data_IF_238338313799
#
_entry.id   IF_238338313799
#
_cell.length_a   1.000
_cell.length_b   1.000
_cell.length_c   1.000
_cell.angle_alpha   90.00
_cell.angle_beta   90.00
_cell.angle_gamma   90.00
#
_symmetry.space_group_name_H-M   'P 1'
#
loop_
_entity.id
_entity.type
_entity.pdbx_description
1 polymer ?
#
# COMPACT_ATOMS: atom_id res chain seq x y z
N UNK A 1 -6.97 13.50 -11.85
CA UNK A 1 -7.59 14.57 -13.08
C UNK A 1 -8.79 13.73 -13.81
N UNK A 2 -8.12 12.83 -14.68
CA UNK A 2 -9.18 11.85 -15.45
C UNK A 2 -10.30 11.35 -14.44
N UNK A 3 -10.40 10.85 -13.40
CA UNK A 3 -11.10 10.56 -12.83
C UNK A 3 -12.08 11.67 -12.39
N UNK A 4 -11.35 13.22 -12.05
CA UNK A 4 -12.49 13.82 -11.63
C UNK A 4 -13.18 14.87 -13.07
N UNK A 5 -12.45 14.55 -14.20
CA UNK A 5 -13.50 15.11 -15.63
C UNK A 5 -14.43 14.69 -15.82
N UNK A 6 -14.29 13.06 -15.22
CA UNK A 6 -15.52 12.67 -15.98
C UNK A 6 -16.79 12.75 -14.77
N UNK A 7 -16.69 12.94 -13.86
CA UNK A 7 -17.70 12.84 -12.47
C UNK A 7 -18.40 13.95 -12.50
N UNK A 8 -19.27 13.87 -13.04
CA UNK A 8 -20.40 15.40 -13.17
C UNK A 8 -20.69 15.37 -11.58
N UNK A 9 -20.29 15.06 -10.83
CA UNK A 9 -21.03 15.00 -9.19
C UNK A 9 -20.24 15.47 -8.53
N UNK A 10 -20.42 16.45 -7.09
CA UNK A 10 -19.73 16.64 -6.26
C UNK A 10 -19.13 15.97 -5.52
N UNK A 11 -18.87 14.29 -5.68
CA UNK A 11 -17.92 13.25 -5.59
C UNK A 11 -16.90 13.41 -4.97
N UNK A 12 -16.80 13.24 -3.50
CA UNK A 12 -15.47 13.03 -2.67
C UNK A 12 -14.61 11.78 -3.18
N UNK A 13 -13.06 12.13 -2.79
CA UNK A 13 -12.75 10.91 -3.57
C UNK A 13 -11.43 10.83 -2.40
N UNK A 14 -11.87 9.51 -1.95
CA UNK A 14 -10.47 9.12 -0.74
C UNK A 14 -9.73 8.56 -1.21
N UNK A 15 -8.45 8.77 -1.56
CA UNK A 15 -7.49 8.32 -1.76
C UNK A 15 -6.83 7.06 -1.43
N UNK A 16 -6.78 5.80 -1.73
CA UNK A 16 -5.99 4.21 -0.77
C UNK A 16 -4.50 5.00 -1.13
N UNK A 17 -3.61 5.53 -0.42
CA UNK A 17 -2.18 5.49 -0.65
C UNK A 17 -1.61 4.38 0.74
N UNK A 18 -2.56 3.33 0.68
CA UNK A 18 -1.57 2.50 2.19
C UNK A 18 -0.48 1.82 1.62
N UNK A 19 -0.16 1.80 0.03
CA UNK A 19 1.06 1.14 0.01
C UNK A 19 1.84 2.22 -1.10
N UNK A 20 1.42 3.32 -1.11
CA UNK A 20 1.76 4.11 -1.78
C UNK A 20 2.93 5.44 -1.32
N UNK A 21 3.16 5.29 -0.06
CA UNK A 21 4.49 6.31 0.93
C UNK A 21 5.39 6.32 0.06
N UNK A 22 5.58 7.46 -0.41
CA UNK A 22 6.78 7.99 -1.16
C UNK A 22 6.38 7.77 -2.55
N UNK A 23 5.49 7.69 -3.08
CA UNK A 23 4.98 7.68 -4.44
C UNK A 23 4.45 8.70 -4.78
N UNK A 24 4.42 9.69 -5.97
CA UNK A 24 4.31 10.57 -6.82
C UNK A 24 3.92 10.22 -7.99
N UNK A 25 2.58 11.02 -8.38
CA UNK A 25 1.97 11.24 -10.06
C UNK A 25 2.26 12.32 -10.66
N UNK A 26 3.04 12.97 -11.50
CA UNK A 26 3.31 14.36 -12.32
C UNK A 26 3.82 15.33 -11.52
N UNK A 27 4.66 14.81 -10.74
CA UNK A 27 5.16 15.79 -9.51
C UNK A 27 4.09 16.04 -7.95
N UNK A 28 2.83 15.25 -7.81
CA UNK A 28 2.26 15.42 -6.68
C UNK A 28 2.21 14.42 -6.34
N UNK A 29 2.45 14.25 -4.38
CA UNK A 29 2.99 13.20 -3.46
C UNK A 29 1.56 12.26 -3.65
N UNK A 30 1.70 10.84 -3.28
CA UNK A 30 0.32 9.82 -2.96
C UNK A 30 0.30 10.91 -2.01
N UNK A 31 -1.37 10.24 -1.70
CA UNK A 31 -1.91 11.39 -0.15
C UNK A 31 -2.46 12.67 -0.65
N UNK A 32 -2.25 13.21 -2.03
CA UNK A 32 -2.48 14.51 -2.12
C UNK A 32 -3.37 14.46 -3.12
N UNK A 33 -3.53 13.65 -4.04
CA UNK A 33 -4.02 13.08 -5.59
C UNK A 33 -6.22 13.59 -5.16
N UNK A 34 -6.99 13.04 -4.08
CA UNK A 34 -7.70 12.71 -3.39
C UNK A 34 -8.49 13.96 -3.06
N UNK A 35 -9.16 14.19 -2.47
CA UNK A 35 -10.09 15.00 -1.29
C UNK A 35 -9.16 14.60 0.00
N UNK A 36 -9.06 13.62 0.05
CA UNK A 36 -8.30 12.71 1.21
C UNK A 36 -7.42 11.61 0.82
N UNK A 37 -6.10 11.66 1.33
CA UNK A 37 -5.32 10.49 1.42
C UNK A 37 -5.50 9.57 2.47
N UNK A 38 -5.23 8.28 2.54
CA UNK A 38 -4.97 7.49 3.62
C UNK A 38 -3.87 6.58 3.71
N UNK A 39 -2.93 6.63 4.46
CA UNK A 39 -1.64 5.78 4.67
C UNK A 39 -1.85 4.83 5.67
N UNK A 40 -1.03 3.27 5.62
CA UNK A 40 -0.33 2.43 6.03
C UNK A 40 0.36 2.64 6.68
N UNK A 41 0.49 2.29 8.28
CA UNK A 41 1.80 2.07 8.44
C UNK A 41 2.06 0.86 9.47
N UNK A 42 1.42 -0.13 8.88
CA UNK A 42 1.51 -1.74 9.36
C UNK A 42 3.06 -2.03 8.98
N UNK A 43 3.79 -2.73 9.68
CA UNK A 43 5.09 -3.41 9.76
C UNK A 43 5.32 -3.86 8.26
N UNK A 44 4.66 -4.54 7.18
CA UNK A 44 5.02 -4.74 6.03
C UNK A 44 4.76 -3.50 4.69
N UNK A 45 4.92 -2.28 5.40
CA UNK A 45 4.93 -1.53 4.71
C UNK A 45 6.37 -0.65 4.71
N UNK A 46 6.74 0.16 3.55
CA UNK A 46 8.26 0.79 3.18
C UNK A 46 8.40 1.86 4.59
N UNK A 47 7.04 2.23 5.43
CA UNK A 47 7.53 2.14 6.62
C UNK A 47 6.68 2.22 7.57
N UNK A 48 6.97 2.15 8.82
CA UNK A 48 5.90 1.37 9.83
C UNK A 48 6.57 2.38 11.15
N UNK A 49 5.40 1.88 12.00
CA UNK A 49 5.01 2.42 13.52
C UNK A 49 5.16 1.30 14.48
N UNK A 50 4.72 -0.33 14.35
CA UNK A 50 4.06 -0.86 14.49
C UNK A 50 2.56 -1.09 14.16
N UNK A 51 1.78 -0.48 14.55
CA UNK A 51 0.53 -0.55 13.90
C UNK A 51 0.62 0.98 13.71
N UNK A 52 -0.82 1.34 12.98
CA UNK A 52 -1.13 2.75 13.00
C UNK A 52 -1.41 3.27 11.61
N UNK A 53 -1.83 4.61 11.37
CA UNK A 53 -2.16 5.03 9.62
C UNK A 53 -1.90 6.31 9.51
N UNK A 54 -1.81 7.50 8.71
CA UNK A 54 -2.39 8.49 8.64
C UNK A 54 -3.03 9.12 7.21
N UNK A 55 -4.34 9.82 8.12
CA UNK A 55 -5.12 10.93 6.91
C UNK A 55 -4.35 12.17 6.84
N UNK A 56 -4.18 12.49 5.37
CA UNK A 56 -3.78 14.13 4.74
C UNK A 56 -5.11 14.23 4.15
N UNK A 57 -4.88 15.80 4.36
CA UNK A 57 -5.97 16.43 3.81
C UNK A 57 -5.80 17.98 3.52
N UNK A 58 -5.93 18.74 2.45
CA UNK A 58 -5.85 20.34 2.33
C UNK A 58 -6.70 20.94 2.69
N UNK A 59 -7.78 20.30 2.78
CA UNK A 59 -9.41 21.17 3.18
C UNK A 59 -9.39 21.09 5.01
N UNK A 60 -9.45 22.01 5.24
CA UNK A 60 -9.55 22.01 6.90
C UNK A 60 -9.95 21.45 7.61
N UNK A 61 -11.44 21.67 6.87
CA UNK A 61 -12.82 21.32 7.44
C UNK A 61 -12.76 19.82 7.79
N UNK A 62 -12.44 18.87 5.90
CA UNK A 62 -12.23 17.89 6.59
C UNK A 62 -10.89 17.35 7.66
N UNK A 63 -9.82 17.83 7.80
CA UNK A 63 -8.93 17.85 8.80
C UNK A 63 -9.00 17.56 10.52
N UNK A 64 -10.41 18.63 10.34
CA UNK A 64 -10.87 18.97 11.83
C UNK A 64 -12.01 18.15 11.73
N UNK A 65 -12.48 17.45 11.21
CA UNK A 65 -13.74 16.58 10.81
C UNK A 65 -13.23 15.05 11.87
N UNK A 66 -11.69 15.08 10.73
CA UNK A 66 -11.51 13.34 11.11
C UNK A 66 -10.22 13.44 12.46
N UNK A 67 -9.79 14.88 13.04
CA UNK A 67 -9.13 14.87 14.50
C UNK A 67 -10.69 14.58 15.00
N UNK A 68 -11.43 14.80 15.26
CA UNK A 68 -12.37 14.57 16.15
C UNK A 68 -13.11 13.17 16.45
N UNK A 69 -13.29 12.52 14.69
CA UNK A 69 -13.87 11.18 14.62
C UNK A 69 -12.28 10.33 15.18
N UNK A 70 -11.08 10.77 15.08
CA UNK A 70 -10.20 10.06 15.63
C UNK A 70 -10.31 10.05 17.47
N UNK A 71 -10.77 10.95 18.12
CA UNK A 71 -10.81 10.91 19.34
C UNK A 71 -12.44 10.93 19.62
N UNK A 72 -12.82 10.10 20.09
CA UNK A 72 -14.66 10.08 20.78
C UNK A 72 -15.58 11.04 19.71
N UNK A 73 -14.89 11.80 18.91
CA UNK A 73 -16.24 12.72 18.45
C UNK A 73 -16.15 14.18 19.23
N UNK A 74 -14.89 14.63 20.32
CA UNK A 74 -14.81 15.46 20.75
C UNK A 74 -14.24 17.02 20.11
N UNK A 75 -14.88 17.66 20.50
CA UNK A 75 -14.79 19.17 19.92
C UNK A 75 -13.75 19.71 20.15
N UNK A 76 -12.99 19.41 20.79
CA UNK A 76 -11.54 20.08 21.54
C UNK A 76 -10.73 19.13 21.56
N UNK A 77 -9.14 18.97 21.63
CA UNK A 77 -8.48 18.55 21.82
C UNK A 77 -7.75 18.43 22.92
N UNK A 78 -7.15 17.08 23.54
CA UNK A 78 -6.98 17.26 25.09
C UNK A 78 -5.37 18.40 25.17
N UNK A 79 -4.73 18.30 23.73
CA UNK A 79 -3.81 19.51 23.74
C UNK A 79 -4.08 20.57 24.27
N UNK A 80 -5.31 21.28 23.43
CA UNK A 80 -6.03 22.65 23.40
C UNK A 80 -6.56 22.38 24.75
N UNK A 81 -7.52 21.85 25.07
CA UNK A 81 -7.59 21.82 27.11
C UNK A 81 -6.65 21.94 27.89
N UNK A 82 -5.60 21.24 27.85
CA UNK A 82 -4.35 21.53 28.79
C UNK A 82 -3.94 22.93 28.62
N UNK A 83 -3.49 23.21 27.26
CA UNK A 83 -2.70 24.00 27.10
C UNK A 83 -3.83 25.94 27.32
N UNK A 84 -4.74 26.06 27.14
CA UNK A 84 -6.03 27.29 27.20
C UNK A 84 -6.00 27.29 28.80
N UNK A 85 -6.25 28.66 28.57
CA UNK A 85 -7.04 29.50 30.11
C UNK A 85 -7.97 29.18 30.78
N UNK A 86 -8.28 27.86 29.89
CA UNK A 86 -9.88 27.55 30.90
C UNK A 86 -9.50 26.25 30.88
N UNK A 87 -8.72 25.55 31.96
CA UNK A 87 -8.38 24.12 32.79
C UNK A 87 -9.79 23.28 32.91
N UNK A 88 -10.94 24.06 33.72
CA UNK A 88 -12.14 23.46 33.35
C UNK A 88 -12.81 22.87 32.39
N UNK A 89 -12.81 23.32 31.03
CA UNK A 89 -14.08 23.07 29.93
C UNK A 89 -13.18 21.49 29.82
N UNK A 90 -14.15 21.02 29.51
CA UNK A 90 -14.59 19.60 29.13
C UNK A 90 -14.76 19.62 27.49
N UNK A 91 -14.09 18.96 26.93
CA UNK A 91 -14.84 18.74 25.37
C UNK A 91 -16.27 18.16 25.67
N UNK A 92 -17.12 18.90 23.88
CA UNK A 92 -18.46 18.28 23.74
C UNK A 92 -18.24 17.00 22.72
N UNK A 93 -19.34 16.82 22.79
CA UNK A 93 -18.80 14.78 21.90
C UNK A 93 -19.91 15.26 20.69
N UNK A 94 -20.00 15.93 19.99
CA UNK A 94 -20.91 16.59 19.02
C UNK A 94 -21.02 15.54 17.34
N UNK A 95 -19.76 14.30 17.79
CA UNK A 95 -19.93 13.03 16.91
C UNK A 95 -19.67 12.13 17.00
N UNK A 96 -20.33 11.08 16.87
CA UNK A 96 -20.31 9.54 17.35
C UNK A 96 -18.93 9.09 16.85
N UNK A 97 -17.68 9.18 17.43
CA UNK A 97 -16.48 8.79 17.21
C UNK A 97 -15.84 7.50 17.55
N UNK A 98 -14.57 7.64 17.24
CA UNK A 98 -13.38 6.33 17.68
C UNK A 98 -12.17 6.83 18.02
N UNK A 99 -11.70 5.71 18.82
CA UNK A 99 -10.47 5.52 19.59
C UNK A 99 -9.23 5.00 18.89
N UNK A 100 -9.28 5.97 17.66
CA UNK A 100 -7.62 5.97 16.55
C UNK A 100 -7.01 6.61 16.79
N UNK A 101 -6.65 7.01 18.07
CA UNK A 101 -5.02 7.97 18.52
C UNK A 101 -4.29 7.06 17.97
N UNK A 102 -2.90 7.64 17.45
CA UNK A 102 -1.55 6.99 17.51
C UNK A 102 -0.88 7.52 19.10
N UNK A 103 -0.48 6.51 19.85
CA UNK A 103 0.59 6.94 21.20
C UNK A 103 1.61 7.91 20.79
N UNK A 104 2.58 8.48 21.50
CA UNK A 104 3.46 9.15 21.81
C UNK A 104 4.73 8.60 20.90
N UNK A 105 5.06 6.63 21.52
CA UNK A 105 5.97 6.12 21.09
C UNK A 105 5.38 5.47 19.83
N UNK A 106 4.33 5.24 19.21
CA UNK A 106 4.02 5.33 17.53
C UNK A 106 4.65 6.47 16.91
N UNK A 107 4.54 7.54 17.37
CA UNK A 107 4.97 8.94 16.84
C UNK A 107 6.12 9.07 16.36
N UNK A 108 7.07 8.84 17.65
CA UNK A 108 8.28 8.99 17.83
C UNK A 108 9.40 8.14 17.07
N UNK A 109 8.54 6.28 16.61
CA UNK A 109 9.00 5.60 15.88
C UNK A 109 8.78 6.45 14.37
N UNK A 110 7.52 6.17 13.98
CA UNK A 110 7.32 6.92 12.83
C UNK A 110 7.97 8.12 12.44
N UNK A 111 8.16 9.34 13.59
CA UNK A 111 9.12 10.58 12.72
C UNK A 111 10.19 10.05 12.36
N UNK A 112 10.87 8.96 13.05
CA UNK A 112 12.41 8.47 12.36
C UNK A 112 11.73 7.73 10.78
N UNK A 113 10.98 6.66 11.37
CA UNK A 113 11.10 6.00 10.12
C UNK A 113 10.67 7.03 8.76
N UNK A 114 9.91 8.11 8.51
CA UNK A 114 9.49 9.32 7.63
C UNK A 114 11.21 9.69 7.44
N UNK A 115 11.87 9.99 7.77
CA UNK A 115 13.27 10.28 7.60
C UNK A 115 14.05 9.58 6.52
N UNK A 116 13.75 8.49 7.11
CA UNK A 116 14.28 7.33 5.87
C UNK A 116 13.81 7.13 4.89
N UNK A 117 12.23 7.49 4.66
CA UNK A 117 11.34 7.48 3.43
C UNK A 117 11.73 7.36 2.23
N UNK A 118 12.85 8.63 1.96
CA UNK A 118 13.16 8.59 0.56
C UNK A 118 14.28 7.91 0.01
N UNK A 119 15.36 7.51 0.99
CA UNK A 119 16.30 6.83 0.89
C UNK A 119 15.58 5.41 0.97
N UNK A 120 14.71 4.68 1.80
CA UNK A 120 14.10 3.43 0.90
C UNK A 120 13.55 3.38 -0.19
N UNK A 121 12.78 4.53 -0.95
CA UNK A 121 11.90 4.32 -1.55
C UNK A 121 13.55 3.99 -3.10
N UNK A 122 14.25 5.18 -2.97
CA UNK A 122 15.54 4.64 -3.90
C UNK A 122 16.11 3.76 -3.58
N UNK A 123 16.63 2.98 -2.89
CA UNK A 123 17.01 1.55 -2.90
C UNK A 123 16.25 0.80 -3.16
N UNK A 124 14.71 0.87 -3.17
CA UNK A 124 13.30 -0.23 -3.55
C UNK A 124 13.43 0.08 -5.46
N UNK A 125 13.86 0.82 -5.47
CA UNK A 125 13.53 1.23 -7.03
C UNK A 125 14.95 0.92 -8.01
N UNK A 126 16.45 0.84 -7.48
CA UNK A 126 17.47 0.37 -7.67
C UNK A 126 17.28 -1.10 -7.89
N UNK A 127 16.96 -2.00 -6.68
CA UNK A 127 16.38 -3.52 -6.75
C UNK A 127 15.32 -3.20 -8.07
N UNK A 128 13.94 -3.14 -7.93
CA UNK A 128 13.23 -3.19 -8.82
C UNK A 128 13.63 -3.01 -10.22
N UNK A 129 14.28 -2.18 -10.60
CA UNK A 129 15.14 -2.08 -11.78
C UNK A 129 16.22 -2.85 -12.53
N UNK A 130 17.33 -3.71 -11.50
CA UNK A 130 17.60 -4.38 -11.42
C UNK A 130 17.06 -6.10 -11.89
N UNK A 131 16.26 -6.26 -11.20
CA UNK A 131 14.48 -7.16 -11.35
C UNK A 131 14.27 -7.12 -12.99
N UNK A 132 13.69 -6.01 -13.44
CA UNK A 132 13.18 -6.00 -14.55
C UNK A 132 14.33 -5.83 -15.67
N UNK A 133 15.84 -5.34 -15.41
CA UNK A 133 17.19 -5.67 -16.41
C UNK A 133 17.10 -7.53 -16.93
N UNK A 134 17.13 -8.27 -15.50
CA UNK A 134 17.97 -9.48 -15.42
C UNK A 134 16.66 -10.26 -15.45
N UNK A 135 15.45 -10.04 -15.74
CA UNK A 135 14.14 -11.23 -15.51
C UNK A 135 14.03 -10.96 -16.76
N UNK A 136 13.86 -9.80 -17.74
CA UNK A 136 13.31 -9.18 -18.78
C UNK A 136 13.19 -10.57 -19.89
N UNK A 137 14.79 -11.63 -19.65
CA UNK A 137 14.13 -12.58 -21.02
C UNK A 137 13.60 -13.91 -20.29
N UNK A 138 12.84 -13.64 -19.51
CA UNK A 138 12.14 -14.79 -19.10
C UNK A 138 10.46 -14.83 -20.01
N UNK A 139 10.01 -14.91 -20.96
CA UNK A 139 9.03 -15.46 -21.57
C UNK A 139 7.65 -15.00 -20.92
N UNK A 140 7.77 -16.38 -20.31
CA UNK A 140 6.44 -16.42 -19.16
C UNK A 140 6.32 -15.24 -17.98
N UNK A 141 7.00 -14.63 -17.60
CA UNK A 141 7.36 -13.53 -16.36
C UNK A 141 6.69 -12.41 -16.95
N UNK A 142 5.47 -11.77 -16.48
CA UNK A 142 5.98 -10.41 -17.36
C UNK A 142 6.09 -9.99 -15.71
N UNK A 143 6.71 -8.44 -15.94
CA UNK A 143 7.26 -7.75 -15.14
C UNK A 143 6.56 -6.18 -15.17
N UNK A 144 6.28 -5.85 -13.59
CA UNK A 144 5.59 -4.53 -13.78
C UNK A 144 6.83 -3.41 -13.79
N UNK A 145 5.85 -2.83 -14.56
CA UNK A 145 6.27 -1.07 -15.48
C UNK A 145 6.20 -0.34 -14.16
N UNK A 146 7.26 1.54 -14.66
CA UNK A 146 7.18 2.05 -13.93
C UNK A 146 6.08 3.42 -14.80
N UNK A 147 5.62 4.06 -14.50
CA UNK A 147 4.79 4.77 -15.06
C UNK A 147 5.89 6.14 -15.47
N UNK A 148 5.73 6.78 -16.26
CA UNK A 148 7.15 7.84 -17.50
C UNK A 148 6.82 8.82 -16.64
N UNK A 149 5.60 9.28 -16.03
CA UNK A 149 5.10 10.51 -15.43
C UNK A 149 5.26 10.16 -13.83
N UNK A 150 5.51 9.20 -13.28
CA UNK A 150 5.65 8.64 -11.87
C UNK A 150 6.95 8.65 -11.26
N UNK A 151 6.27 8.03 -10.02
CA UNK A 151 7.29 7.65 -8.89
C UNK A 151 6.92 6.75 -8.31
N UNK A 152 7.14 5.35 -8.31
CA UNK A 152 6.73 4.15 -7.99
C UNK A 152 7.25 3.78 -6.24
N UNK A 153 6.01 3.96 -5.64
CA UNK A 153 6.94 3.71 -3.98
C UNK A 153 7.26 2.06 -3.91
N UNK A 154 7.34 1.14 -4.58
CA UNK A 154 8.06 -0.18 -4.80
C UNK A 154 7.60 -1.24 -3.27
N UNK A 155 6.34 -0.63 -2.91
CA UNK A 155 6.09 -1.89 -1.85
C UNK A 155 6.37 -2.99 -1.74
N UNK A 156 6.29 -3.42 -2.99
CA UNK A 156 6.28 -5.37 -3.36
C UNK A 156 6.50 -5.17 -5.13
N UNK A 157 7.61 -5.98 -5.68
CA UNK A 157 7.43 -6.34 -7.00
C UNK A 157 6.52 -7.29 -7.08
N UNK A 158 5.48 -7.34 -7.83
CA UNK A 158 4.56 -8.11 -8.14
C UNK A 158 4.77 -7.91 -9.87
N UNK A 159 4.84 -9.39 -10.00
CA UNK A 159 5.09 -10.49 -11.49
C UNK A 159 3.38 -10.77 -11.13
N UNK A 160 3.24 -11.61 -13.23
CA UNK A 160 2.39 -12.22 -13.88
C UNK A 160 2.67 -13.21 -14.10
N UNK A 161 2.79 -14.28 -13.92
CA UNK A 161 3.19 -15.77 -14.62
C UNK A 161 1.81 -15.65 -15.49
N UNK A 162 2.01 -15.89 -16.72
CA UNK A 162 1.27 -16.54 -17.77
C UNK A 162 1.17 -17.70 -18.55
N UNK A 163 -0.07 -17.85 -17.98
CA UNK A 163 -0.87 -19.22 -17.48
C UNK A 163 -0.25 -20.34 -19.37
N UNK A 164 0.04 -19.58 -19.99
CA UNK A 164 -0.27 -20.29 -21.50
C UNK A 164 1.77 -20.09 -21.60
N UNK A 165 2.67 -19.89 -21.33
CA UNK A 165 3.59 -19.84 -21.47
C UNK A 165 4.51 -20.23 -20.39
N UNK A 166 4.20 -20.47 -19.09
CA UNK A 166 4.69 -20.93 -17.89
C UNK A 166 5.07 -22.42 -18.08
N UNK A 167 5.96 -22.76 -17.66
CA UNK A 167 6.80 -23.86 -17.84
C UNK A 167 5.97 -24.81 -16.57
N UNK A 168 5.15 -24.22 -15.70
CA UNK A 168 4.07 -24.52 -14.74
C UNK A 168 3.19 -23.74 -13.89
N UNK A 169 2.52 -24.25 -13.20
CA UNK A 169 0.94 -23.14 -12.72
C UNK A 169 1.67 -22.39 -11.71
N UNK A 170 1.56 -21.39 -11.47
CA UNK A 170 2.13 -20.46 -10.59
C UNK A 170 2.15 -20.44 -9.09
N UNK A 171 1.35 -21.37 -8.84
CA UNK A 171 1.25 -22.00 -7.19
C UNK A 171 2.44 -23.44 -7.06
N UNK A 172 2.67 -23.70 -8.10
CA UNK A 172 4.02 -24.94 -8.30
C UNK A 172 4.97 -24.26 -8.24
N UNK A 173 5.38 -23.23 -9.11
CA UNK A 173 6.35 -22.37 -8.88
C UNK A 173 6.53 -21.66 -7.90
N UNK A 174 5.98 -21.12 -7.18
CA UNK A 174 5.79 -20.50 -5.34
C UNK A 174 6.99 -21.75 -4.54
N UNK A 175 5.61 -22.84 -4.80
CA UNK A 175 6.40 -24.40 -3.53
C UNK A 175 7.78 -24.30 -4.20
N UNK A 176 8.40 -24.61 -5.55
CA UNK A 176 9.73 -24.87 -5.41
C UNK A 176 10.37 -23.64 -5.22
N UNK A 177 10.12 -22.23 -5.19
CA UNK A 177 11.24 -20.81 -4.88
C UNK A 177 11.09 -21.28 -3.65
N UNK A 178 10.01 -21.82 -2.73
CA UNK A 178 10.07 -21.88 -1.22
C UNK A 178 11.08 -23.40 -0.52
N UNK A 179 11.26 -24.00 -1.21
CA UNK A 179 12.25 -24.73 -0.92
C UNK A 179 13.19 -24.77 -1.72
N UNK A 180 13.71 -24.19 -2.39
CA UNK A 180 14.80 -23.37 -2.76
C UNK A 180 14.96 -22.08 -1.28
N UNK A 181 13.99 -21.66 -0.66
CA UNK A 181 14.37 -20.72 0.26
C UNK A 181 13.96 -19.24 -0.22
N UNK A 182 12.92 -18.96 -1.63
CA UNK A 182 12.93 -17.66 -1.11
C UNK A 182 11.53 -18.05 -1.19
N UNK A 183 11.07 -16.85 -0.37
CA UNK A 183 9.52 -16.68 -0.24
C UNK A 183 9.06 -15.47 -0.61
N UNK A 184 7.76 -16.35 -1.61
CA UNK A 184 7.06 -15.61 -2.53
C UNK A 184 5.43 -15.52 -1.74
N UNK A 185 4.59 -14.73 -2.11
CA UNK A 185 3.68 -14.40 -2.33
C UNK A 185 2.56 -14.53 -3.38
N UNK A 186 1.35 -14.89 -3.50
CA UNK A 186 0.17 -14.11 -4.37
C UNK A 186 0.26 -12.43 -4.52
N UNK A 187 0.37 -12.08 -5.43
CA UNK A 187 0.68 -10.52 -5.71
C UNK A 187 -0.83 -9.90 -5.30
N UNK A 188 -1.88 -10.33 -5.58
CA UNK A 188 -3.32 -9.99 -4.70
C UNK A 188 -4.50 -10.92 -4.52
N UNK A 189 -5.05 -10.44 -4.09
CA UNK A 189 -6.64 -11.18 -3.75
C UNK A 189 -7.63 -10.44 -4.59
N UNK A 190 -8.66 -11.22 -5.35
CA UNK A 190 -9.32 -11.03 -5.98
C UNK A 190 -10.66 -10.85 -4.23
N UNK A 191 -10.91 -10.03 -4.37
CA UNK A 191 -11.52 -9.60 -3.09
C UNK A 191 -13.58 -9.90 -3.39
N UNK A 192 -13.65 -10.06 -4.43
CA UNK A 192 -15.20 -11.05 -5.03
C UNK A 192 -15.16 -11.98 -4.71
N UNK A 193 -14.16 -13.10 -4.81
CA UNK A 193 -13.86 -14.44 -4.17
C UNK A 193 -13.62 -14.46 -2.83
N UNK A 194 -13.15 -13.39 -1.80
CA UNK A 194 -13.50 -13.76 -0.56
C UNK A 194 -14.88 -14.35 0.03
N UNK A 195 -14.89 -14.80 0.71
CA UNK A 195 -16.12 -16.02 1.16
C UNK A 195 -17.20 -14.58 1.92
N UNK A 196 -16.40 -14.08 2.24
CA UNK A 196 -17.64 -12.91 3.05
C UNK A 196 -18.24 -12.20 1.34
N UNK A 197 -17.46 -11.80 0.75
CA UNK A 197 -18.19 -10.92 -0.58
C UNK A 197 -19.08 -12.11 -1.25
N UNK A 198 -19.02 -13.13 -1.31
CA UNK A 198 -19.39 -14.39 -2.28
C UNK A 198 -21.01 -14.82 -1.49
N UNK A 199 -20.73 -14.61 -0.20
CA UNK A 199 -22.16 -15.16 1.07
C UNK A 199 -23.30 -14.29 0.82
N UNK A 200 -22.10 -12.72 0.94
CA UNK A 200 -23.50 -11.50 1.17
C UNK A 200 -23.98 -10.94 -0.33
N UNK A 201 -23.20 -10.80 -1.27
CA UNK A 201 -23.36 -10.40 -2.33
C UNK A 201 -23.73 -11.17 -3.76
N UNK A 202 -24.24 -12.36 -3.41
CA UNK A 202 -24.00 -13.48 -4.67
C UNK A 202 -23.04 -13.55 -5.64
N UNK A 203 -21.69 -12.83 -5.09
CA UNK A 203 -20.74 -12.68 -6.07
C UNK A 203 -20.01 -14.39 -6.85
N UNK A 204 -19.79 -14.47 -7.90
CA UNK A 204 -18.89 -15.75 -8.84
C UNK A 204 -17.68 -15.42 -9.42
N UNK A 205 -16.58 -15.94 -9.35
CA UNK A 205 -15.75 -15.94 -9.71
C UNK A 205 -15.74 -15.17 -11.28
N UNK A 206 -16.80 -15.51 -12.14
CA UNK A 206 -16.30 -15.26 -13.21
C UNK A 206 -16.73 -13.60 -13.39
N UNK A 207 -17.20 -13.18 -12.06
CA UNK A 207 -18.26 -11.76 -12.37
C UNK A 207 -17.15 -10.95 -12.73
N UNK A 208 -15.88 -10.88 -12.45
CA UNK A 208 -14.63 -10.40 -12.44
C UNK A 208 -13.58 -10.72 -13.44
N UNK A 209 -13.46 -11.18 -14.14
CA UNK A 209 -12.52 -12.37 -14.70
C UNK A 209 -11.08 -11.78 -14.70
N UNK A 210 -10.71 -10.25 -14.71
CA UNK A 210 -9.39 -9.69 -14.80
C UNK A 210 -8.97 -9.82 -13.07
N UNK A 211 -10.02 -9.38 -12.11
CA UNK A 211 -9.26 -9.96 -11.08
C UNK A 211 -9.13 -11.45 -10.34
N UNK A 212 -9.92 -12.03 -11.11
CA UNK A 212 -9.82 -13.12 -10.97
C UNK A 212 -8.48 -13.60 -11.34
N UNK A 213 -7.80 -13.04 -12.58
CA UNK A 213 -6.76 -13.39 -13.01
C UNK A 213 -5.41 -13.30 -12.26
N UNK A 214 -5.69 -12.23 -12.14
CA UNK A 214 -4.93 -10.95 -11.25
C UNK A 214 -4.46 -12.09 -9.86
N UNK A 215 -5.39 -12.61 -9.23
CA UNK A 215 -5.84 -13.43 -8.17
C UNK A 215 -4.48 -15.24 -8.89
N UNK A 216 -5.37 -15.47 -9.72
CA UNK A 216 -4.40 -17.30 -9.71
C UNK A 216 -3.14 -16.69 -10.29
N UNK A 217 -2.41 -15.78 -10.88
CA UNK A 217 -1.35 -15.75 -11.95
C UNK A 217 -0.70 -14.32 -11.43
N UNK A 218 -0.65 -13.65 -10.73
CA UNK A 218 -0.17 -12.76 -9.46
C UNK A 218 1.20 -13.49 -8.68
N UNK A 219 2.21 -12.88 -8.29
CA UNK A 219 3.11 -13.40 -7.61
C UNK A 219 4.34 -12.34 -7.27
N UNK A 220 4.29 -12.24 -6.23
CA UNK A 220 5.28 -11.35 -5.33
C UNK A 220 6.22 -11.74 -5.20
N UNK A 221 7.54 -11.62 -5.89
CA UNK A 221 8.53 -11.51 -5.65
C UNK A 221 9.62 -11.11 -4.33
N UNK A 222 10.48 -11.48 -3.29
CA UNK A 222 11.18 -10.67 -2.50
C UNK A 222 11.77 -9.39 -2.60
N UNK A 223 11.34 -8.45 -2.02
CA UNK A 223 11.32 -7.12 -2.37
C UNK A 223 11.62 -6.12 -0.76
N UNK A 224 12.85 -5.94 -0.49
CA UNK A 224 13.02 -5.11 0.95
C UNK A 224 14.48 -4.57 1.52
N UNK A 225 14.42 -3.16 2.08
CA UNK A 225 15.63 -2.76 1.94
C UNK A 225 16.54 -3.44 3.03
N UNK A 226 16.37 -4.53 3.21
CA UNK A 226 17.67 -5.70 3.77
C UNK A 226 18.14 -6.63 3.13
N UNK A 227 17.62 -6.73 2.07
CA UNK A 227 18.03 -7.77 0.86
C UNK A 227 19.76 -7.10 0.02
N UNK A 228 20.54 -7.97 0.53
CA UNK A 228 21.96 -7.96 -0.61
C UNK A 228 21.86 -7.84 -1.59
N UNK A 229 23.12 -7.49 -2.21
CA UNK A 229 22.85 -7.86 -3.90
C UNK A 229 23.13 -9.12 -4.15
N UNK A 230 23.54 -10.13 -3.31
CA UNK A 230 23.27 -11.36 -2.87
C UNK A 230 22.07 -12.34 -3.31
N UNK A 231 21.66 -11.92 -2.32
CA UNK A 231 20.20 -11.96 -2.07
C UNK A 231 19.38 -12.19 -3.31
N UNK A 232 19.73 -10.90 -3.96
CA UNK A 232 18.79 -10.47 -5.03
C UNK A 232 19.09 -11.41 -6.41
N UNK A 233 20.46 -11.73 -6.27
CA UNK A 233 20.63 -12.59 -7.41
C UNK A 233 20.91 -13.99 -7.04
N UNK A 234 20.36 -14.58 -5.72
CA UNK A 234 19.99 -16.03 -5.58
C UNK A 234 18.67 -15.74 -6.18
N UNK A 235 17.52 -14.63 -5.89
CA UNK A 235 16.25 -14.87 -5.78
C UNK A 235 16.45 -14.67 -8.03
N UNK A 236 16.71 -14.31 -8.52
CA UNK A 236 16.97 -14.21 -10.22
C UNK A 236 17.82 -15.38 -10.33
N UNK A 237 18.50 -16.03 -9.89
CA UNK A 237 18.81 -16.88 -10.41
C UNK A 237 17.62 -18.59 -9.94
N UNK A 238 17.62 -18.18 -9.29
CA UNK A 238 16.51 -19.71 -8.97
C UNK A 238 15.12 -19.43 -9.85
N UNK A 239 14.43 -17.89 -9.98
CA UNK A 239 13.37 -17.78 -11.38
C UNK A 239 13.75 -18.62 -12.78
N UNK A 240 15.40 -18.09 -13.06
CA UNK A 240 15.80 -19.01 -13.91
C UNK A 240 15.54 -20.54 -14.54
N UNK A 241 15.87 -20.87 -12.99
CA UNK A 241 15.93 -22.08 -12.63
C UNK A 241 14.42 -23.09 -12.68
N UNK A 242 13.60 -22.46 -13.35
CA UNK A 242 11.39 -22.78 -13.09
C UNK A 242 11.19 -22.95 -14.53
#
# INVERSE_FOLDING_TARGET
>A
DAVRSDIRLDIKIVEDAACAAGAALRGRPAGSLGDLGVFSFHPRKSITTGEGGMVTTNNDKLAERVRMLRNHGASVSEEERHQGPRPYLLPDFDLLGFNYRMTDLQGAVGLVQLRKLDQFIDERAQMAARYRKELADIQWLRLPQEPSDGRHAWQAFVTYVDPKTAPRPRNEMMEVLQQHGVATRPGTHAVHMLGYYQKHYGLKPDDFPGARDCDRHSMAIPLHNRMSAEDQAYVIDALHEL
#
